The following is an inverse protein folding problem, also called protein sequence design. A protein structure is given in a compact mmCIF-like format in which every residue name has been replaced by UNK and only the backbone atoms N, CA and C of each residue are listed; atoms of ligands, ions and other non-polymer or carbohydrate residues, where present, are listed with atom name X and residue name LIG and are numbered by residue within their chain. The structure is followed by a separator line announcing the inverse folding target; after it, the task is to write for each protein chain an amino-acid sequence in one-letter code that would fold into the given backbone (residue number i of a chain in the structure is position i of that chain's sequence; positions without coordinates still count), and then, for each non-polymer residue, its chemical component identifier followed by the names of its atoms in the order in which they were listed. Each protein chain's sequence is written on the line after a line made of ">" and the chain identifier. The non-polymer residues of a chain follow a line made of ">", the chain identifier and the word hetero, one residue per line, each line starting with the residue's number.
data_IF_868554550852
#
_entry.id   IF_868554550852
#
_cell.length_a   1.000
_cell.length_b   1.000
_cell.length_c   1.000
_cell.angle_alpha   90.00
_cell.angle_beta   90.00
_cell.angle_gamma   90.00
#
_symmetry.space_group_name_H-M   'P 1'
#
loop_
_entity.id
_entity.type
_entity.pdbx_description
1 polymer ?
#
# COMPACT_ATOMS: atom_id res chain seq x y z
N UNK A 1 4.10 17.33 5.95
CA UNK A 1 3.66 16.57 5.08
C UNK A 1 3.69 17.14 3.97
N UNK A 2 4.49 16.84 3.07
CA UNK A 2 4.34 17.50 1.72
C UNK A 2 2.54 16.66 0.94
N UNK A 3 3.10 17.67 -0.06
CA UNK A 3 1.49 17.50 -1.26
C UNK A 3 2.54 18.06 -2.62
N UNK A 4 2.35 16.63 -3.52
CA UNK A 4 3.34 16.98 -4.72
C UNK A 4 2.28 17.85 -5.54
N UNK A 5 2.76 18.12 -6.65
CA UNK A 5 1.80 18.44 -8.16
C UNK A 5 1.76 16.88 -8.28
N UNK A 6 0.35 16.66 -9.39
CA UNK A 6 0.83 15.82 -10.37
C UNK A 6 2.10 15.34 -11.42
N UNK A 7 2.56 14.29 -11.26
CA UNK A 7 3.84 14.12 -11.96
C UNK A 7 4.68 14.66 -11.38
N UNK A 8 4.98 15.34 -10.23
CA UNK A 8 5.92 15.96 -9.51
C UNK A 8 7.31 15.02 -9.43
N UNK A 9 7.23 14.07 -8.54
CA UNK A 9 7.42 12.77 -7.79
C UNK A 9 7.58 11.36 -9.21
N UNK A 10 8.94 10.87 -9.77
CA UNK A 10 8.98 10.39 -10.58
C UNK A 10 9.55 8.94 -9.86
N UNK A 11 8.98 8.15 -10.00
CA UNK A 11 9.87 6.73 -9.61
C UNK A 11 11.08 6.40 -10.21
N UNK A 12 11.28 6.53 -11.50
CA UNK A 12 12.79 6.83 -12.11
C UNK A 12 13.59 7.57 -11.26
N UNK A 13 13.01 8.57 -11.01
CA UNK A 13 14.04 9.62 -10.62
C UNK A 13 14.10 9.65 -8.79
N UNK A 14 13.68 9.14 -7.96
CA UNK A 14 13.59 8.81 -6.81
C UNK A 14 13.58 7.62 -6.47
N UNK A 15 13.35 6.40 -7.42
CA UNK A 15 13.66 5.04 -6.64
C UNK A 15 14.71 4.53 -6.67
N UNK A 16 15.49 3.60 -5.65
CA UNK A 16 16.48 3.37 -5.76
C UNK A 16 16.10 1.50 -5.81
N UNK A 17 15.47 0.86 -6.08
CA UNK A 17 15.00 -0.26 -6.01
C UNK A 17 15.29 -1.16 -4.85
N UNK A 18 14.80 -0.56 -2.96
CA UNK A 18 15.09 -1.17 -2.38
C UNK A 18 13.86 -1.41 -2.01
N UNK A 19 13.69 -2.24 -0.21
CA UNK A 19 12.47 -2.82 0.71
C UNK A 19 13.44 -2.67 1.48
N UNK A 20 12.61 -2.31 2.59
CA UNK A 20 12.79 -2.16 3.83
C UNK A 20 12.50 -3.46 4.66
N UNK A 21 11.28 -4.36 4.41
CA UNK A 21 10.81 -5.65 5.00
C UNK A 21 10.33 -6.55 3.58
N UNK A 22 10.29 -7.56 4.08
CA UNK A 22 9.37 -8.53 3.43
C UNK A 22 8.38 -9.44 4.48
N UNK A 23 7.36 -9.69 4.28
CA UNK A 23 6.31 -9.86 5.89
C UNK A 23 5.66 -11.38 4.85
N UNK A 24 6.12 -12.59 5.03
CA UNK A 24 4.77 -13.48 4.68
C UNK A 24 3.65 -13.69 5.75
N UNK A 25 2.83 -14.29 5.10
CA UNK A 25 1.77 -15.09 5.89
C UNK A 25 1.27 -13.84 7.17
N UNK A 26 1.01 -12.68 6.35
CA UNK A 26 0.72 -11.72 7.63
C UNK A 26 -0.87 -11.80 7.15
N UNK A 27 -1.87 -11.06 8.41
CA UNK A 27 -3.27 -11.25 9.23
C UNK A 27 -3.71 -9.88 8.70
N UNK A 28 -2.90 -8.31 9.22
CA UNK A 28 -3.02 -6.99 9.19
C UNK A 28 -2.78 -5.91 8.20
N UNK A 29 -2.25 -6.65 7.06
CA UNK A 29 -1.93 -6.03 6.11
C UNK A 29 -3.38 -5.98 4.85
N UNK A 30 -4.48 -5.93 5.28
CA UNK A 30 -5.62 -6.42 4.19
C UNK A 30 -6.49 -7.50 4.69
N UNK A 31 -7.09 -8.04 3.69
CA UNK A 31 -8.19 -9.27 4.03
C UNK A 31 -6.94 -10.31 3.43
N UNK A 32 -7.65 -11.01 4.34
CA UNK A 32 -7.19 -12.23 4.45
C UNK A 32 -5.62 -13.04 4.71
N UNK A 33 -4.84 -14.41 4.68
CA UNK A 33 -3.67 -14.38 4.82
C UNK A 33 -2.87 -13.59 3.34
N UNK A 34 -1.95 -12.74 3.70
CA UNK A 34 -1.03 -12.04 2.62
C UNK A 34 0.28 -11.99 2.99
N UNK A 35 1.13 -11.66 1.52
CA UNK A 35 2.58 -11.48 1.62
C UNK A 35 2.45 -10.09 1.49
N UNK A 36 3.57 -9.40 2.19
CA UNK A 36 3.24 -7.55 2.53
C UNK A 36 4.71 -7.50 2.23
N UNK A 37 4.74 -6.91 0.98
CA UNK A 37 6.43 -6.19 0.46
C UNK A 37 6.24 -4.25 0.70
N UNK A 38 7.42 -3.99 2.21
CA UNK A 38 7.22 -2.62 2.72
C UNK A 38 8.41 -2.36 1.60
N UNK A 39 8.08 -1.54 0.45
CA UNK A 39 9.29 -0.46 -0.20
C UNK A 39 9.93 0.50 1.00
N UNK A 40 11.49 0.83 0.42
CA UNK A 40 11.99 2.18 0.71
C UNK A 40 11.45 3.36 0.10
N UNK A 41 11.98 4.09 0.44
CA UNK A 41 10.92 5.83 0.21
C UNK A 41 10.04 6.40 0.09
N UNK A 42 9.81 7.57 0.92
CA UNK A 42 8.20 7.84 0.57
C UNK A 42 8.16 9.63 0.78
N UNK A 43 8.03 10.64 -0.31
CA UNK A 43 8.14 12.11 0.10
C UNK A 43 7.00 12.64 0.82
N UNK A 44 5.99 12.04 1.08
CA UNK A 44 4.95 12.67 1.45
C UNK A 44 5.71 12.81 2.95
N UNK A 45 5.95 12.63 3.38
CA UNK A 45 6.60 12.35 5.06
C UNK A 45 5.27 13.05 5.83
N UNK A 46 4.39 12.22 6.03
CA UNK A 46 2.99 12.59 6.81
C UNK A 46 3.30 12.46 8.47
N UNK A 47 2.63 13.38 9.09
CA UNK A 47 3.05 13.90 10.92
C UNK A 47 2.23 12.65 11.41
N UNK A 48 3.02 12.24 12.28
CA UNK A 48 3.42 10.76 12.92
C UNK A 48 2.75 9.52 12.12
N UNK A 49 3.49 9.49 11.20
CA UNK A 49 3.72 8.05 10.26
C UNK A 49 4.29 7.09 10.91
N UNK A 50 3.52 5.84 10.92
CA UNK A 50 3.82 4.90 12.01
C UNK A 50 5.05 4.42 11.04
N UNK A 51 4.95 4.30 9.85
CA UNK A 51 6.49 3.88 8.88
C UNK A 51 7.25 5.31 8.54
N UNK A 52 7.81 6.05 9.53
CA UNK A 52 8.40 6.84 9.56
C UNK A 52 9.81 6.55 8.90
N UNK A 53 10.36 5.30 8.94
CA UNK A 53 11.79 4.47 8.92
C UNK A 53 11.98 4.35 7.43
N UNK A 54 10.76 4.25 6.88
CA UNK A 54 10.98 4.57 5.30
C UNK A 54 11.11 5.10 4.25
N UNK A 55 11.11 6.43 4.81
CA UNK A 55 11.10 7.93 3.65
C UNK A 55 12.79 8.03 3.30
N UNK A 56 13.21 7.15 3.55
CA UNK A 56 14.78 7.28 2.89
C UNK A 56 14.89 6.20 1.69
N UNK A 57 14.73 6.44 0.40
CA UNK A 57 14.89 6.00 -0.49
C UNK A 57 16.14 5.07 -0.34
N UNK A 58 17.14 5.17 0.78
CA UNK A 58 18.51 4.30 1.20
C UNK A 58 18.18 3.33 1.98
N UNK A 59 17.48 3.69 2.53
CA UNK A 59 16.92 1.95 4.07
C UNK A 59 16.61 0.83 3.07
N UNK A 60 16.91 0.33 4.29
CA UNK A 60 16.67 -1.54 3.95
C UNK A 60 17.65 -1.86 3.04
N UNK A 61 17.28 -2.69 2.24
CA UNK A 61 18.07 -3.25 1.49
C UNK A 61 17.49 -3.50 -0.22
N UNK A 62 18.35 -3.98 -0.99
CA UNK A 62 18.04 -3.99 -2.48
C UNK A 62 16.58 -5.05 -2.77
N UNK A 63 15.85 -4.69 -3.81
CA UNK A 63 14.99 -5.21 -4.28
C UNK A 63 15.70 -6.82 -5.22
N UNK A 64 15.66 -7.49 -5.12
CA UNK A 64 15.82 -8.89 -6.01
C UNK A 64 15.28 -9.67 -6.43
N UNK A 65 16.17 -10.67 -7.76
CA UNK A 65 15.58 -11.75 -8.50
C UNK A 65 15.39 -12.71 -7.07
N UNK A 66 15.84 -12.97 -6.05
CA UNK A 66 15.73 -13.95 -5.33
C UNK A 66 14.87 -14.13 -4.60
N UNK A 67 14.93 -12.61 -3.93
CA UNK A 67 13.76 -12.71 -3.41
C UNK A 67 12.26 -12.36 -4.05
N UNK A 68 12.08 -11.86 -5.08
CA UNK A 68 10.85 -11.87 -5.96
C UNK A 68 10.47 -13.73 -6.12
N UNK A 69 11.60 -14.10 -6.60
CA UNK A 69 11.08 -15.69 -6.59
C UNK A 69 10.38 -16.53 -5.57
N UNK A 70 11.27 -15.76 -4.10
CA UNK A 70 10.34 -15.91 -2.69
C UNK A 70 9.46 -15.79 -2.52
N UNK A 71 8.64 -14.53 -3.22
CA UNK A 71 7.21 -13.54 -3.04
C UNK A 71 6.58 -14.31 -3.76
N UNK A 72 6.95 -14.97 -4.62
CA UNK A 72 5.84 -15.63 -6.31
C UNK A 72 5.87 -17.10 -5.61
N UNK A 73 7.11 -17.78 -5.09
CA UNK A 73 6.84 -19.17 -3.99
C UNK A 73 5.64 -18.86 -2.82
N UNK A 74 5.94 -17.95 -1.95
CA UNK A 74 4.64 -17.73 -0.40
C UNK A 74 3.88 -17.44 -1.35
N UNK A 75 3.75 -16.83 -2.48
CA UNK A 75 2.41 -16.71 -3.03
C UNK A 75 1.37 -17.46 -3.26
N UNK A 76 2.14 -18.51 -3.81
CA UNK A 76 1.41 -19.88 -4.44
C UNK A 76 1.07 -20.56 -3.33
N UNK A 77 1.27 -20.64 -2.29
CA UNK A 77 0.53 -20.91 -0.88
C UNK A 77 -0.90 -21.11 -1.10
N UNK A 78 -2.00 -22.29 -1.20
CA UNK A 78 -3.17 -22.40 -1.43
C UNK A 78 -3.85 -21.35 -0.81
N UNK A 79 -3.43 -20.89 0.55
CA UNK A 79 -4.27 -20.13 1.97
C UNK A 79 -3.77 -19.03 1.37
N UNK A 80 -3.03 -17.96 1.07
CA UNK A 80 -2.34 -17.05 0.67
C UNK A 80 -3.52 -16.26 0.25
N UNK A 81 -4.35 -15.66 0.16
CA UNK A 81 -5.12 -14.37 -0.75
C UNK A 81 -4.62 -13.54 -1.77
N UNK A 82 -3.43 -13.04 -1.30
CA UNK A 82 -2.66 -12.06 -2.09
C UNK A 82 -1.28 -11.28 -1.59
N UNK A 83 -1.11 -10.27 -2.35
CA UNK A 83 -0.16 -9.79 -2.03
C UNK A 83 -0.35 -8.04 -1.49
N UNK A 84 0.24 -7.31 -0.38
CA UNK A 84 0.16 -6.13 -0.11
C UNK A 84 1.15 -5.07 -0.88
N UNK A 85 1.16 -4.30 -1.40
CA UNK A 85 2.45 -3.27 -1.10
C UNK A 85 2.50 -2.28 -0.32
N UNK A 86 3.31 -2.08 0.46
CA UNK A 86 3.01 -0.84 1.57
C UNK A 86 4.75 -0.58 2.00
N UNK A 87 4.46 0.44 2.89
CA UNK A 87 6.10 0.65 3.20
C UNK A 87 6.38 2.03 3.23
N UNK A 88 6.73 2.59 2.08
CA UNK A 88 7.22 3.83 1.87
C UNK A 88 5.64 4.40 0.80
N UNK A 89 6.11 4.61 -0.35
CA UNK A 89 4.93 5.15 -1.29
C UNK A 89 5.73 4.05 -2.57
N UNK A 90 4.56 3.17 -2.17
CA UNK A 90 5.05 1.91 -3.38
C UNK A 90 4.70 2.55 -4.97
N UNK A 91 3.92 3.41 -5.09
CA UNK A 91 3.79 4.55 -6.29
C UNK A 91 5.07 5.25 -6.69
N UNK A 92 6.15 5.49 -6.29
CA UNK A 92 7.53 5.84 -6.46
C UNK A 92 8.55 4.69 -6.26
N UNK A 93 7.96 3.34 -6.25
CA UNK A 93 8.80 2.03 -6.86
C UNK A 93 8.35 1.58 -8.08
N UNK A 94 7.74 1.96 -8.55
CA UNK A 94 6.65 1.00 -9.96
C UNK A 94 7.86 0.19 -10.78
N UNK A 95 9.47 0.90 -11.00
CA UNK A 95 10.14 0.31 -11.59
C UNK A 95 10.57 -1.19 -10.74
N UNK A 96 10.41 -1.43 -9.69
CA UNK A 96 10.16 -2.62 -9.40
C UNK A 96 9.14 -3.52 -8.84
N UNK A 97 8.05 -2.82 -8.79
CA UNK A 97 6.79 -3.28 -8.83
C UNK A 97 6.15 -3.64 -9.70
N UNK A 98 5.95 -3.19 -10.56
CA UNK A 98 5.69 -3.75 -12.19
C UNK A 98 5.96 -4.78 -12.57
N UNK A 99 7.27 -4.86 -12.69
CA UNK A 99 7.91 -6.86 -13.33
C UNK A 99 6.50 -7.40 -12.25
N UNK A 100 7.10 -7.43 -10.83
CA UNK A 100 6.45 -8.25 -10.15
C UNK A 100 4.85 -8.57 -10.19
N UNK A 101 4.32 -7.34 -10.05
CA UNK A 101 3.30 -7.37 -10.12
C UNK A 101 2.54 -7.84 -11.53
N UNK A 102 3.23 -7.99 -12.81
CA UNK A 102 3.12 -8.30 -13.93
C UNK A 102 3.18 -10.13 -14.00
N UNK A 103 3.82 -10.02 -13.05
CA UNK A 103 4.51 -11.96 -13.40
C UNK A 103 3.34 -12.73 -12.55
N UNK A 104 3.05 -12.13 -11.42
CA UNK A 104 1.69 -12.46 -10.22
C UNK A 104 0.67 -12.74 -10.97
N UNK A 105 -0.05 -11.49 -12.41
CA UNK A 105 -1.04 -11.31 -12.87
C UNK A 105 -0.83 -12.42 -14.06
N UNK A 106 0.68 -13.38 -14.84
CA UNK A 106 0.36 -14.26 -15.39
C UNK A 106 0.65 -15.42 -14.73
N UNK A 107 1.26 -15.63 -13.77
CA UNK A 107 1.22 -17.25 -13.05
C UNK A 107 0.59 -17.54 -12.19
N UNK A 108 0.00 -16.27 -11.38
CA UNK A 108 -1.03 -16.37 -10.06
C UNK A 108 -2.14 -15.38 -9.97
N UNK A 109 -2.99 -15.66 -11.50
CA UNK A 109 -3.76 -14.64 -11.82
C UNK A 109 -5.30 -14.76 -10.53
N UNK A 110 -5.65 -15.45 -9.77
CA UNK A 110 -6.58 -15.78 -8.69
C UNK A 110 -6.05 -15.10 -7.44
N UNK A 111 -4.76 -14.41 -7.30
CA UNK A 111 -4.35 -13.81 -6.23
C UNK A 111 -4.85 -12.49 -6.42
N UNK A 112 -4.92 -11.50 -5.15
CA UNK A 112 -5.53 -10.09 -5.36
C UNK A 112 -4.56 -9.36 -4.77
N UNK A 113 -3.91 -7.97 -5.22
CA UNK A 113 -2.76 -7.33 -4.87
C UNK A 113 -3.81 -5.84 -4.59
N UNK A 114 -2.82 -5.70 -3.17
CA UNK A 114 -3.57 -4.47 -2.18
C UNK A 114 -2.79 -3.55 -2.58
N UNK A 115 -2.53 -2.12 -2.66
CA UNK A 115 -1.41 -1.18 -2.25
C UNK A 115 -1.64 0.17 -1.40
N UNK A 116 -1.01 0.80 -0.66
CA UNK A 116 -1.76 1.67 0.23
C UNK A 116 -0.67 2.34 -0.36
N UNK A 117 -1.14 4.28 -0.86
CA UNK A 117 -0.34 5.67 -1.50
C UNK A 117 -0.98 6.94 -0.53
N UNK A 118 -0.17 7.42 -0.44
CA UNK A 118 -0.09 9.06 -0.15
C UNK A 118 -0.84 9.87 -1.23
N UNK A 119 -0.95 9.24 -2.46
CA UNK A 119 -2.13 10.10 -3.38
C UNK A 119 -3.55 9.70 -2.86
N UNK A 120 -4.51 10.31 -3.21
CA UNK A 120 -5.97 10.37 -3.37
C UNK A 120 -5.84 10.12 -5.05
N UNK A 121 -7.12 8.85 -5.31
CA UNK A 121 -7.65 8.48 -6.15
C UNK A 121 -7.46 10.00 -7.42
N UNK A 122 -8.18 10.89 -6.92
CA UNK A 122 -8.42 12.11 -8.22
C UNK A 122 -6.25 12.78 -8.43
N UNK A 123 -5.63 12.79 -7.69
CA UNK A 123 -4.37 13.09 -7.65
C UNK A 123 -3.87 11.74 -8.84
N UNK A 124 -4.18 10.32 -8.21
CA UNK A 124 -3.25 9.21 -9.24
C UNK A 124 -4.14 9.16 -10.45
N UNK A 125 -5.01 9.61 -10.60
CA UNK A 125 -5.75 9.91 -12.25
C UNK A 125 -4.73 10.83 -13.23
N UNK A 126 -4.44 11.77 -12.55
CA UNK A 126 -2.66 12.46 -13.25
C UNK A 126 -1.51 12.15 -13.02
N UNK A 127 -1.51 11.08 -12.84
CA UNK A 127 -0.09 10.81 -12.14
C UNK A 127 0.60 9.95 -13.82
N UNK A 128 1.55 9.81 -13.37
CA UNK A 128 2.62 9.49 -14.51
C UNK A 128 1.93 7.71 -15.55
N UNK A 129 2.35 7.60 -16.86
CA UNK A 129 2.46 6.19 -16.82
C UNK A 129 2.47 5.12 -16.12
N UNK A 130 3.55 5.22 -15.18
CA UNK A 130 3.64 3.82 -14.42
C UNK A 130 3.09 3.70 -13.40
N UNK A 131 2.72 4.72 -12.95
CA UNK A 131 1.75 4.96 -11.86
C UNK A 131 0.21 4.33 -12.19
N UNK A 132 -0.45 4.69 -13.59
CA UNK A 132 -1.41 4.52 -13.65
C UNK A 132 -1.42 2.95 -14.53
N UNK A 133 -0.49 2.68 -15.06
CA UNK A 133 0.12 1.05 -15.02
C UNK A 133 -0.06 0.05 -14.26
N UNK A 134 0.45 0.77 -13.15
CA UNK A 134 0.48 -0.10 -11.86
C UNK A 134 -0.44 -0.07 -11.21
N UNK A 135 -1.33 1.03 -11.04
CA UNK A 135 -2.88 1.12 -10.66
C UNK A 135 -3.70 -0.19 -11.16
N UNK A 136 -4.17 0.30 -12.36
CA UNK A 136 -4.53 -0.72 -13.55
C UNK A 136 -4.02 -2.71 -12.79
N UNK A 137 -3.18 -2.78 -12.77
CA UNK A 137 -2.96 -4.01 -12.20
C UNK A 137 -3.26 -4.31 -10.89
N UNK A 138 -3.26 -3.13 -10.02
CA UNK A 138 -4.01 -3.70 -8.15
C UNK A 138 -5.60 -3.77 -8.24
N UNK A 139 -6.09 -4.77 -7.23
CA UNK A 139 -7.65 -5.15 -6.77
C UNK A 139 -7.97 -4.09 -6.27
N UNK A 140 -6.93 -3.54 -4.88
CA UNK A 140 -8.04 -2.73 -3.66
C UNK A 140 -6.74 -1.43 -3.63
N UNK A 141 -7.16 -0.20 -3.52
CA UNK A 141 -6.33 1.26 -3.42
C UNK A 141 -6.58 1.22 -1.96
N UNK A 142 -5.73 1.56 -1.24
CA UNK A 142 -5.50 2.39 0.21
C UNK A 142 -5.22 3.80 -0.09
N UNK A 143 -6.27 4.78 -0.37
CA UNK A 143 -5.67 6.20 -0.85
C UNK A 143 -5.81 7.07 0.55
N UNK A 144 -4.93 8.31 0.30
CA UNK A 144 -4.51 9.79 0.74
C UNK A 144 -3.61 9.28 2.09
N UNK A 145 -3.14 10.41 2.26
CA UNK A 145 -1.95 10.95 3.17
C UNK A 145 -2.85 10.25 4.29
N UNK A 146 -1.89 10.12 5.45
CA UNK A 146 -1.80 10.40 7.05
C UNK A 146 -2.27 10.81 7.57
N UNK A 147 -3.74 11.49 8.28
CA UNK A 147 -3.48 12.97 8.50
C UNK A 147 -3.98 12.77 10.43
N UNK A 148 -3.24 13.19 11.01
CA UNK A 148 -2.65 12.82 12.86
C UNK A 148 -3.65 13.14 13.52
N UNK A 149 -4.96 14.50 12.99
CA UNK A 149 -6.04 14.86 13.37
C UNK A 149 -7.25 14.52 13.16
N UNK A 150 -7.13 13.36 12.33
CA UNK A 150 -8.31 11.92 11.47
C UNK A 150 -7.93 10.36 12.48
N UNK A 151 -6.45 10.51 12.81
CA UNK A 151 -6.03 9.35 13.76
C UNK A 151 -7.47 8.68 14.43
N UNK A 152 -7.77 7.48 13.71
CA UNK A 152 -8.72 6.49 14.20
C UNK A 152 -7.95 5.18 14.63
N UNK A 153 -7.78 4.72 15.65
CA UNK A 153 -7.81 3.01 15.67
C UNK A 153 -8.55 1.80 15.13
N UNK A 154 -9.90 2.18 15.05
CA UNK A 154 -10.89 1.53 15.02
C UNK A 154 -11.89 0.84 13.53
N UNK A 155 -10.78 2.03 12.79
CA UNK A 155 -10.89 1.88 11.19
C UNK A 155 -9.90 0.53 10.74
N UNK A 156 -11.14 -0.05 9.72
CA UNK A 156 -10.53 -1.84 8.51
C UNK A 156 -9.14 -1.07 8.32
N UNK A 157 -7.95 -1.28 8.06
CA UNK A 157 -6.69 -1.34 7.67
C UNK A 157 -6.13 -0.23 6.99
N UNK A 158 -6.62 1.31 7.87
CA UNK A 158 -6.34 2.55 7.43
C UNK A 158 -6.44 3.28 8.77
N UNK A 159 -4.90 4.07 8.84
CA UNK A 159 -4.72 4.65 10.15
C UNK A 159 -5.70 6.25 10.49
N UNK A 160 -6.17 6.69 9.44
CA UNK A 160 -7.04 8.11 9.50
C UNK A 160 -8.11 8.09 8.61
N UNK A 161 -9.24 8.82 9.27
CA UNK A 161 -10.44 9.07 8.76
C UNK A 161 -10.80 9.13 7.01
N UNK A 162 -9.79 9.71 6.74
CA UNK A 162 -9.68 10.24 5.50
C UNK A 162 -9.45 9.50 4.47
N UNK A 163 -8.33 8.20 4.86
CA UNK A 163 -8.45 7.45 3.93
C UNK A 163 -9.53 6.46 3.32
N UNK A 164 -9.47 6.25 1.90
CA UNK A 164 -10.56 5.80 1.64
C UNK A 164 -9.92 3.97 1.34
N UNK A 165 -10.31 2.54 1.47
CA UNK A 165 -10.50 1.55 0.73
C UNK A 165 -11.40 1.86 -0.39
N UNK A 166 -10.78 1.68 -1.62
CA UNK A 166 -11.43 1.48 -3.23
C UNK A 166 -10.78 -0.01 -4.01
N UNK A 167 -12.19 0.27 -4.34
CA UNK A 167 -12.41 -1.20 -5.58
C UNK A 167 -11.65 -0.82 -6.49
N UNK A 168 -10.38 -0.74 -6.92
CA UNK A 168 -10.03 -0.54 -8.28
C UNK A 168 -10.40 -0.77 -9.66
N UNK A 169 -10.67 -1.49 -9.49
CA UNK A 169 -11.04 -2.66 -11.08
C UNK A 169 -12.51 -2.07 -11.48
N UNK A 170 -13.59 -2.40 -9.99
CA UNK A 170 -15.19 -1.26 -10.24
C UNK A 170 -14.51 0.15 -10.07
N UNK A 171 -13.90 1.30 -9.97
CA UNK A 171 -13.47 2.10 -9.89
C UNK A 171 -13.68 2.43 -11.08
N UNK A 172 -12.52 2.06 -11.75
CA UNK A 172 -11.95 2.26 -13.38
C UNK A 172 -13.03 1.97 -14.75
N UNK A 173 -14.05 1.04 -14.21
CA UNK A 173 -14.92 0.53 -14.82
C UNK A 173 -15.98 1.60 -14.86
N UNK A 174 -16.48 2.34 -13.51
CA UNK A 174 -17.04 3.07 -13.03
C UNK A 174 -16.92 4.41 -13.75
N UNK A 175 -15.78 5.09 -13.63
CA UNK A 175 -15.28 5.93 -13.68
C UNK A 175 -15.03 7.05 -12.83
N UNK A 176 -15.82 6.21 -11.53
CA UNK A 176 -16.08 7.20 -10.12
C UNK A 176 -15.34 6.17 -9.26
N UNK A 177 -14.85 6.94 -8.01
CA UNK A 177 -14.51 6.13 -6.65
C UNK A 177 -16.23 5.08 -6.48
N UNK A 178 -15.50 3.58 -6.14
CA UNK A 178 -16.17 2.75 -5.74
C UNK A 178 -15.74 2.34 -4.33
N UNK A 179 -16.04 2.78 -3.30
CA UNK A 179 -15.60 1.80 -1.71
C UNK A 179 -15.81 0.52 -2.23
N UNK A 180 -14.78 -0.16 -1.43
CA UNK A 180 -14.37 -2.02 -0.74
C UNK A 180 -15.82 -2.61 -0.08
N UNK A 181 -16.28 -3.04 -0.89
CA UNK A 181 -17.93 -3.24 -0.02
C UNK A 181 -17.71 -4.07 1.21
N UNK A 182 -16.50 -4.83 1.11
CA UNK A 182 -16.44 -5.16 2.94
C UNK A 182 -15.87 -4.48 3.58
N UNK A 183 -15.81 -3.23 3.53
CA UNK A 183 -15.26 -2.57 4.63
C UNK A 183 -15.69 -2.12 5.59
N UNK A 184 -16.01 -2.27 6.70
CA UNK A 184 -16.58 -2.50 8.15
C UNK A 184 -15.72 -2.19 8.84
N UNK A 185 -16.28 -0.51 9.68
CA UNK A 185 -15.00 0.23 10.75
C UNK A 185 -15.93 -0.20 12.01
N UNK A 186 -14.99 -0.54 12.98
CA UNK A 186 -15.15 -0.24 14.76
C UNK A 186 -16.26 0.24 14.77
N UNK A 187 -17.31 0.47 15.53
CA UNK A 187 -18.16 1.71 16.06
C UNK A 187 -17.98 1.91 17.58
N UNK A 188 -16.92 1.17 18.34
CA UNK A 188 -16.75 1.78 19.73
C UNK A 188 -15.22 0.81 20.28
N UNK A 189 -14.03 1.33 20.90
CA UNK A 189 -13.06 1.27 20.81
C UNK A 189 -13.43 0.51 22.37
N UNK A 190 -12.35 -0.87 22.10
CA UNK A 190 -12.43 -1.38 23.86
C UNK A 190 -11.26 -1.54 24.48
N UNK A 191 -10.60 -0.28 25.24
CA UNK A 191 -9.35 -0.38 25.81
C UNK A 191 -9.27 -1.45 27.00
N UNK A 192 -8.78 -2.36 27.03
CA UNK A 192 -8.38 -3.22 28.27
C UNK A 192 -7.72 -2.42 29.32
N UNK A 193 -7.03 -1.62 29.20
CA UNK A 193 -6.53 -0.78 30.37
C UNK A 193 -6.42 1.17 29.88
N UNK A 194 -6.88 1.38 30.37
CA UNK A 194 -7.22 2.96 30.13
C UNK A 194 -5.37 4.06 30.54
N UNK A 195 -4.51 3.98 29.35
CA UNK A 195 -3.33 4.06 30.11
C UNK A 195 -2.83 5.72 30.38
N UNK A 196 -4.12 6.70 30.46
CA UNK A 196 -3.92 7.61 31.65
C UNK A 196 -3.87 7.11 33.15
N UNK A 197 -4.08 5.88 33.22
CA UNK A 197 -4.44 5.09 34.84
C UNK A 197 -3.00 4.52 34.57
N UNK A 198 -2.11 4.47 34.16
CA UNK A 198 -0.69 3.84 34.33
C UNK A 198 0.02 4.54 34.31
N UNK A 199 0.27 6.19 33.82
CA UNK A 199 1.29 6.83 33.95
C UNK A 199 0.64 7.92 35.74
#
# INVERSE_FOLDING_TARGET
>A
MNNPKPQEWKSEELSKGRIIDYKAFNFVDGEGVRNSLYVSGCMFHCEGCYNAATWSFNAGIPYTQELEDQIMKDLAEPYVQGLTLLGGEPFLNTGILLPLVKRIRRELPDKDIWSWTGYTWEEMMLETEDKLELLSLIDILVDGRFDLTKKNLMLQFRGSSNQRIIDVQKSLEAGKVIIWEKLNDGLQAYEQVDRDKIL
#
